data_IF_848356101845
#
_entry.id   IF_848356101845
#
_cell.length_a   1.000
_cell.length_b   1.000
_cell.length_c   1.000
_cell.angle_alpha   90.00
_cell.angle_beta   90.00
_cell.angle_gamma   90.00
#
_symmetry.space_group_name_H-M   'P 1'
#
loop_
_entity.id
_entity.type
_entity.pdbx_description
1 polymer ?
#
# COMPACT_ATOMS: atom_id res chain seq x y z
N UNK A 1 -4.34 36.17 -48.37
CA UNK A 1 -4.17 34.53 -48.06
C UNK A 1 -3.27 34.10 -46.90
N UNK A 2 -3.87 33.55 -45.57
CA UNK A 2 -3.70 33.05 -44.92
C UNK A 2 -3.32 31.97 -44.33
N UNK A 3 -1.99 32.05 -43.89
CA UNK A 3 -1.31 30.28 -43.26
C UNK A 3 -2.07 29.37 -42.68
N UNK A 4 -2.49 28.54 -42.73
CA UNK A 4 -2.24 27.65 -41.44
C UNK A 4 -1.29 26.80 -41.03
N UNK A 5 -1.13 27.26 -39.52
CA UNK A 5 -0.49 25.98 -38.81
C UNK A 5 -1.18 25.22 -38.01
N UNK A 6 -0.93 24.19 -38.57
CA UNK A 6 -1.69 22.62 -37.48
C UNK A 6 -0.40 22.38 -36.53
N UNK A 7 -1.47 22.95 -35.21
CA UNK A 7 -1.00 23.07 -34.19
C UNK A 7 -0.90 21.56 -33.78
N UNK A 8 0.02 20.40 -33.39
CA UNK A 8 -0.74 19.28 -32.76
C UNK A 8 -0.63 19.79 -31.13
N UNK A 9 -1.26 19.12 -30.49
CA UNK A 9 -2.02 19.28 -29.33
C UNK A 9 -1.30 17.95 -28.72
N UNK A 10 -0.39 17.32 -28.27
CA UNK A 10 0.20 16.18 -27.45
C UNK A 10 -0.13 16.38 -26.11
N UNK A 11 -1.14 15.77 -26.12
CA UNK A 11 -1.85 15.49 -24.23
C UNK A 11 -0.97 14.14 -24.03
N UNK A 12 -0.22 15.20 -23.07
CA UNK A 12 1.23 14.16 -22.01
C UNK A 12 0.11 14.56 -20.76
N UNK A 13 -1.34 13.31 -20.78
CA UNK A 13 -1.89 12.78 -19.58
C UNK A 13 -0.34 12.31 -18.31
N UNK A 14 -0.94 13.22 -17.30
CA UNK A 14 -0.15 12.97 -16.23
C UNK A 14 -0.69 11.58 -15.00
N UNK A 15 -0.44 10.55 -15.90
CA UNK A 15 -1.13 9.69 -14.75
C UNK A 15 -0.45 9.67 -13.38
N UNK A 16 -1.11 10.22 -12.51
CA UNK A 16 -0.91 10.25 -11.24
C UNK A 16 -0.54 8.81 -10.32
N UNK A 17 0.61 8.17 -10.49
CA UNK A 17 0.69 7.07 -10.06
C UNK A 17 0.56 6.90 -8.20
N UNK A 18 -0.44 6.68 -7.43
CA UNK A 18 -0.55 6.72 -5.96
C UNK A 18 -0.03 5.03 -5.91
N UNK A 19 1.01 4.62 -5.51
CA UNK A 19 1.02 2.85 -4.94
C UNK A 19 -0.14 3.18 -3.21
N UNK A 20 -0.70 2.14 -3.96
CA UNK A 20 -2.00 1.53 -3.17
C UNK A 20 -0.95 0.55 -2.05
N UNK A 21 -0.60 0.98 -0.75
CA UNK A 21 0.03 0.45 0.26
C UNK A 21 -1.10 -0.89 0.60
N UNK A 22 -0.44 -1.85 1.34
CA UNK A 22 -1.17 -3.12 1.44
C UNK A 22 -2.05 -3.21 2.24
N UNK A 23 -3.20 -4.16 1.97
CA UNK A 23 -4.30 -5.01 2.62
C UNK A 23 -3.74 -5.92 3.85
N UNK A 24 -3.84 -5.96 4.82
CA UNK A 24 -3.77 -6.77 5.73
C UNK A 24 -4.96 -7.95 5.85
N UNK A 25 -4.23 -8.96 5.77
CA UNK A 25 -5.35 -10.47 6.30
C UNK A 25 -5.41 -11.35 7.60
N UNK A 26 -6.64 -11.63 8.37
CA UNK A 26 -7.67 -11.93 9.20
C UNK A 26 -7.51 -13.05 9.79
N UNK A 27 -7.58 -13.52 11.01
CA UNK A 27 -7.81 -14.81 11.61
C UNK A 27 -8.75 -14.30 12.88
N UNK A 28 -9.86 -15.25 13.12
CA UNK A 28 -10.29 -15.00 14.45
C UNK A 28 -10.34 -16.14 15.53
N UNK A 29 -10.45 -15.82 16.25
CA UNK A 29 -10.20 -16.20 17.72
C UNK A 29 -11.45 -16.90 18.79
N UNK A 30 -11.77 -17.97 18.39
CA UNK A 30 -12.99 -18.45 18.64
C UNK A 30 -13.79 -18.58 20.44
N UNK A 31 -14.71 -18.50 20.28
CA UNK A 31 -15.46 -18.40 21.69
C UNK A 31 -16.97 -19.16 21.27
N UNK A 32 -16.81 -20.85 22.24
CA UNK A 32 -17.59 -21.96 22.41
C UNK A 32 -19.15 -21.83 22.11
N UNK A 33 -19.65 -22.40 21.11
CA UNK A 33 -20.71 -23.31 21.55
C UNK A 33 -21.18 -24.18 20.09
N UNK A 34 -21.52 -25.21 20.52
CA UNK A 34 -22.09 -26.20 19.24
C UNK A 34 -23.16 -26.36 19.15
N UNK A 35 -23.68 -26.37 17.28
CA UNK A 35 -24.95 -26.74 16.66
C UNK A 35 -24.67 -27.30 15.63
N UNK A 36 -24.36 -28.37 15.05
CA UNK A 36 -24.31 -28.63 14.11
C UNK A 36 -25.18 -28.25 12.59
N UNK A 37 -25.15 -27.76 11.41
CA UNK A 37 -25.52 -28.23 10.18
C UNK A 37 -24.73 -27.28 9.23
N UNK A 38 -24.13 -28.09 8.18
CA UNK A 38 -23.80 -28.39 6.97
C UNK A 38 -22.99 -27.41 6.49
N UNK A 39 -21.81 -27.87 5.67
CA UNK A 39 -20.42 -27.70 4.94
C UNK A 39 -21.01 -26.48 4.00
N UNK A 40 -20.37 -25.53 3.75
CA UNK A 40 -20.49 -25.00 2.56
C UNK A 40 -18.68 -23.98 2.40
N UNK A 41 -18.09 -23.82 1.26
CA UNK A 41 -17.17 -23.55 1.03
C UNK A 41 -16.42 -22.50 1.59
N UNK A 42 -15.16 -23.08 2.11
CA UNK A 42 -14.00 -21.82 2.32
C UNK A 42 -13.47 -20.67 2.00
N UNK A 43 -14.52 -19.41 2.40
CA UNK A 43 -14.01 -18.28 2.26
C UNK A 43 -12.33 -18.01 3.16
N UNK A 44 -11.47 -17.07 2.77
CA UNK A 44 -10.74 -16.50 3.68
C UNK A 44 -11.03 -15.46 4.14
N UNK A 45 -10.85 -15.28 5.86
CA UNK A 45 -10.96 -13.64 6.06
C UNK A 45 -9.97 -13.21 5.86
N UNK A 46 -9.64 -11.71 6.32
CA UNK A 46 -8.54 -10.74 5.76
C UNK A 46 -8.27 -9.79 6.86
N UNK A 47 -7.51 -9.22 6.99
CA UNK A 47 -6.28 -8.77 8.42
C UNK A 47 -5.21 -8.39 8.74
N UNK A 48 -5.38 -7.55 9.85
CA UNK A 48 -3.99 -7.06 10.59
C UNK A 48 -3.90 -6.27 11.78
N UNK A 49 -3.42 -6.37 12.39
CA UNK A 49 -3.65 -5.17 13.82
C UNK A 49 -4.03 -3.87 13.62
N UNK A 50 -4.54 -3.31 13.32
CA UNK A 50 -4.79 -1.98 13.04
C UNK A 50 -6.61 -2.11 12.87
N UNK A 51 -7.33 -1.88 13.49
CA UNK A 51 -8.83 -1.49 13.44
C UNK A 51 -9.36 -0.29 12.91
N UNK A 52 -9.13 -0.22 11.41
CA UNK A 52 -9.55 0.86 11.17
C UNK A 52 -10.90 1.04 10.94
N UNK A 53 -11.16 1.72 11.95
CA UNK A 53 -12.76 2.17 12.32
C UNK A 53 -13.07 2.93 11.22
N UNK A 54 -13.65 2.29 10.12
CA UNK A 54 -14.54 3.38 8.84
C UNK A 54 -15.63 3.77 10.08
N UNK A 55 -15.61 5.14 9.73
CA UNK A 55 -16.84 5.53 10.54
C UNK A 55 -18.16 5.10 9.46
N UNK A 56 -18.90 4.15 10.29
CA UNK A 56 -20.29 3.70 9.47
C UNK A 56 -20.87 4.85 8.33
N UNK A 57 -20.59 6.44 8.84
CA UNK A 57 -21.32 7.46 8.45
C UNK A 57 -20.49 7.39 7.12
N UNK A 58 -19.15 7.14 6.67
CA UNK A 58 -17.90 7.35 5.96
C UNK A 58 -18.49 6.30 4.59
N UNK A 59 -18.75 4.82 5.20
CA UNK A 59 -19.25 3.64 4.51
C UNK A 59 -20.55 3.91 3.35
N UNK A 60 -21.51 4.43 4.53
CA UNK A 60 -22.82 4.95 3.84
C UNK A 60 -22.81 6.27 3.01
N UNK A 61 -21.60 7.14 3.05
CA UNK A 61 -21.29 7.90 1.84
C UNK A 61 -20.95 7.39 0.74
N UNK A 62 -19.79 6.64 1.17
CA UNK A 62 -19.16 6.24 -0.11
C UNK A 62 -19.61 4.92 -0.87
N UNK A 63 -20.77 4.44 -0.20
CA UNK A 63 -21.57 3.40 -0.68
C UNK A 63 -22.54 4.28 -1.95
N UNK A 64 -23.67 4.74 -1.15
CA UNK A 64 -24.28 6.30 -2.04
C UNK A 64 -23.78 7.18 -3.27
N UNK A 65 -22.34 7.05 -3.43
CA UNK A 65 -21.51 7.93 -4.23
C UNK A 65 -20.92 6.64 -5.56
N UNK A 66 -20.93 5.52 -5.14
CA UNK A 66 -21.00 4.32 -5.58
C UNK A 66 -22.15 3.95 -6.47
N UNK A 67 -23.42 4.27 -5.81
CA UNK A 67 -24.34 3.90 -6.27
C UNK A 67 -25.01 2.56 -5.23
N UNK A 68 -23.90 2.03 -4.21
CA UNK A 68 -24.40 1.20 -3.48
C UNK A 68 -25.99 1.65 -2.30
N UNK A 69 -26.68 0.58 -1.99
CA UNK A 69 -27.38 0.61 -1.13
C UNK A 69 -27.18 0.35 0.19
N UNK A 70 -26.79 0.98 1.28
CA UNK A 70 -26.36 0.75 2.57
C UNK A 70 -27.57 0.33 3.61
N UNK A 71 -28.82 0.19 3.50
CA UNK A 71 -29.62 -0.08 4.15
C UNK A 71 -29.59 -1.28 4.53
N UNK A 72 -29.65 -2.00 5.28
CA UNK A 72 -30.18 -3.37 5.85
C UNK A 72 -28.11 -4.49 6.07
N UNK A 73 -27.88 -3.49 5.35
CA UNK A 73 -25.98 -4.38 5.58
C UNK A 73 -25.59 -3.70 6.42
N UNK A 74 -24.56 -5.17 6.91
CA UNK A 74 -23.82 -5.12 8.16
C UNK A 74 -22.39 -4.49 7.43
N UNK A 75 -21.53 -3.74 8.19
CA UNK A 75 -20.36 -2.79 8.33
C UNK A 75 -19.25 -3.46 7.35
N UNK A 76 -19.36 -4.74 7.12
CA UNK A 76 -18.15 -5.59 6.84
C UNK A 76 -18.89 -5.69 5.31
N UNK A 77 -19.94 -6.20 4.84
CA UNK A 77 -20.27 -6.37 3.88
C UNK A 77 -20.40 -5.24 3.44
N UNK A 78 -21.14 -4.21 3.54
CA UNK A 78 -21.22 -2.84 3.05
C UNK A 78 -19.41 -2.35 2.80
N UNK A 79 -18.77 -2.90 3.18
CA UNK A 79 -17.01 -2.51 3.26
C UNK A 79 -16.75 -3.61 1.93
N UNK A 80 -17.22 -4.50 1.82
CA UNK A 80 -16.85 -5.52 0.78
C UNK A 80 -17.31 -5.10 -0.26
N UNK A 81 -18.63 -4.76 -0.38
CA UNK A 81 -19.20 -4.26 -1.67
C UNK A 81 -18.59 -3.12 -2.38
N UNK A 82 -18.23 -1.84 -1.52
CA UNK A 82 -17.55 -1.04 -1.62
C UNK A 82 -16.63 -1.17 -2.22
N UNK A 83 -15.46 -2.04 -1.90
CA UNK A 83 -14.20 -2.55 -2.02
C UNK A 83 -14.16 -3.08 -3.39
N UNK A 84 -15.16 -3.92 -3.44
CA UNK A 84 -15.41 -4.32 -5.13
C UNK A 84 -15.60 -3.81 -6.25
N UNK A 85 -16.28 -2.75 -5.75
CA UNK A 85 -16.86 -1.34 -6.63
C UNK A 85 -16.21 -0.30 -6.76
N UNK A 86 -15.19 0.14 -6.13
CA UNK A 86 -13.72 0.65 -5.89
C UNK A 86 -12.59 -0.20 -7.11
N UNK A 87 -12.63 -1.35 -7.13
CA UNK A 87 -11.74 -2.28 -7.57
C UNK A 87 -12.33 -1.97 -9.08
N UNK A 88 -13.50 -2.72 -9.44
CA UNK A 88 -14.31 -2.40 -10.79
C UNK A 88 -14.09 -1.26 -11.46
N UNK A 89 -13.71 -0.22 -10.59
CA UNK A 89 -13.73 1.25 -11.37
C UNK A 89 -12.54 1.67 -11.91
N UNK A 90 -11.44 0.86 -11.09
CA UNK A 90 -10.11 1.19 -11.13
C UNK A 90 -9.71 -0.05 -12.59
N UNK A 91 -10.24 -1.14 -11.95
CA UNK A 91 -9.90 -2.27 -13.34
C UNK A 91 -10.45 -1.21 -14.54
N UNK A 92 -11.80 -0.74 -15.00
CA UNK A 92 -12.15 0.16 -16.01
C UNK A 92 -11.26 1.41 -16.31
N UNK A 93 -10.73 2.24 -15.38
CA UNK A 93 -10.03 3.38 -15.55
C UNK A 93 -8.48 2.43 -16.41
N UNK A 94 -8.28 1.37 -16.14
CA UNK A 94 -7.03 0.93 -16.47
C UNK A 94 -7.52 -0.03 -17.98
N UNK A 95 -8.61 0.07 -18.22
CA UNK A 95 -8.71 -0.85 -19.26
C UNK A 95 -8.89 -2.45 -19.06
N UNK A 96 -8.65 -2.39 -17.85
CA UNK A 96 -8.79 -3.95 -17.10
C UNK A 96 -10.41 -4.44 -17.76
N UNK A 97 -10.63 -5.97 -18.04
CA UNK A 97 -11.65 -6.17 -18.11
C UNK A 97 -11.84 -7.23 -16.98
N UNK A 98 -13.19 -6.77 -16.36
CA UNK A 98 -13.90 -7.02 -15.37
C UNK A 98 -14.98 -8.79 -15.17
N UNK A 99 -15.30 -8.49 -16.83
CA UNK A 99 -16.19 -9.92 -16.59
C UNK A 99 -15.43 -11.25 -16.12
N UNK A 100 -16.44 -12.09 -15.25
CA UNK A 100 -15.75 -13.15 -14.66
C UNK A 100 -14.77 -13.61 -13.73
N UNK A 101 -14.17 -12.30 -13.62
CA UNK A 101 -12.67 -12.14 -12.27
C UNK A 101 -13.45 -11.93 -11.16
N UNK A 102 -13.03 -12.57 -9.94
CA UNK A 102 -13.46 -11.90 -8.65
C UNK A 102 -12.37 -10.77 -8.46
N UNK A 103 -12.85 -10.80 -6.90
CA UNK A 103 -11.66 -8.83 -6.56
C UNK A 103 -10.34 -9.09 -6.50
N UNK A 104 -9.79 -10.93 -6.27
CA UNK A 104 -8.20 -11.09 -6.05
C UNK A 104 -7.80 -10.98 -7.45
N UNK A 105 -8.11 -11.69 -8.53
CA UNK A 105 -7.97 -11.94 -9.87
C UNK A 105 -7.80 -10.37 -10.40
N UNK A 106 -8.63 -9.58 -9.72
CA UNK A 106 -8.77 -7.49 -9.95
C UNK A 106 -7.53 -7.53 -9.66
N UNK A 107 -7.39 -7.38 -8.32
CA UNK A 107 -6.39 -6.82 -7.57
C UNK A 107 -4.84 -7.12 -7.84
N UNK A 108 -4.62 -8.60 -8.59
CA UNK A 108 -3.57 -8.78 -9.10
C UNK A 108 -3.23 -8.63 -10.67
N UNK A 109 -4.01 -7.89 -11.31
CA UNK A 109 -4.10 -7.27 -12.67
C UNK A 109 -3.61 -6.10 -12.31
N UNK A 110 -4.34 -5.17 -11.50
CA UNK A 110 -4.32 -3.76 -11.39
C UNK A 110 -3.20 -3.93 -10.65
N UNK A 111 -2.86 -4.61 -9.65
CA UNK A 111 -0.92 -4.55 -9.14
C UNK A 111 0.09 -4.88 -10.51
N UNK A 112 -0.31 -5.56 -11.63
CA UNK A 112 0.53 -5.81 -12.52
C UNK A 112 0.69 -4.65 -13.12
N UNK A 113 -0.60 -3.90 -13.75
CA UNK A 113 -0.46 -2.81 -14.64
C UNK A 113 0.56 -1.62 -13.79
N UNK A 114 0.44 -1.73 -12.66
CA UNK A 114 1.02 -0.73 -12.21
C UNK A 114 2.51 -1.37 -12.17
N UNK A 115 3.26 -2.09 -11.98
CA UNK A 115 4.18 -2.65 -11.81
C UNK A 115 4.66 -2.75 -13.22
N UNK A 116 4.17 -2.47 -14.02
CA UNK A 116 5.07 -2.51 -15.77
C UNK A 116 4.86 -1.15 -15.74
N UNK A 117 3.97 -0.36 -15.86
CA UNK A 117 3.77 1.50 -15.80
C UNK A 117 5.31 2.01 -15.02
N UNK A 118 5.38 1.21 -13.68
CA UNK A 118 6.60 1.12 -12.58
C UNK A 118 8.47 0.73 -13.03
N UNK A 119 8.25 -0.37 -13.92
CA UNK A 119 9.06 -1.41 -14.60
C UNK A 119 9.47 -0.06 -15.87
N UNK A 120 8.88 0.21 -16.77
CA UNK A 120 8.87 1.17 -17.56
C UNK A 120 9.54 2.62 -17.72
N UNK A 121 9.01 3.20 -16.32
CA UNK A 121 9.53 4.38 -16.19
C UNK A 121 11.28 4.28 -15.30
N UNK A 122 11.36 3.16 -15.02
CA UNK A 122 13.07 3.11 -14.32
C UNK A 122 13.77 2.43 -15.62
N UNK A 123 12.73 2.28 -17.09
CA UNK A 123 13.86 1.88 -18.29
C UNK A 123 14.06 0.44 -18.24
N UNK A 124 13.16 -0.43 -17.54
CA UNK A 124 13.08 -2.28 -17.45
C UNK A 124 11.95 -2.52 -18.31
N UNK A 125 12.22 -3.38 -19.29
CA UNK A 125 11.47 -4.41 -19.36
C UNK A 125 10.91 -5.14 -19.14
N UNK A 126 9.39 -5.41 -18.70
CA UNK A 126 8.35 -5.93 -17.88
C UNK A 126 7.56 -6.94 -19.12
N UNK A 127 8.55 -7.23 -20.14
CA UNK A 127 7.79 -8.44 -21.61
C UNK A 127 8.29 -9.74 -20.96
N UNK A 128 7.70 -10.99 -20.66
CA UNK A 128 8.24 -12.38 -20.52
C UNK A 128 8.64 -12.35 -18.81
N UNK A 129 8.57 -11.74 -18.31
CA UNK A 129 8.74 -11.51 -16.98
C UNK A 129 7.71 -12.15 -15.72
N UNK A 130 7.77 -12.96 -15.05
CA UNK A 130 6.77 -13.19 -14.04
C UNK A 130 6.71 -11.56 -13.02
N UNK A 131 5.14 -11.56 -12.19
CA UNK A 131 4.90 -10.40 -11.46
C UNK A 131 6.06 -10.32 -10.18
N UNK A 132 6.50 -11.88 -9.85
CA UNK A 132 7.34 -11.62 -8.73
C UNK A 132 8.54 -10.90 -9.04
N UNK A 133 9.05 -11.72 -10.39
CA UNK A 133 10.53 -11.72 -10.64
C UNK A 133 10.88 -9.54 -11.18
N UNK A 134 9.60 -9.40 -11.56
CA UNK A 134 9.46 -8.03 -12.14
C UNK A 134 9.53 -6.99 -11.26
N UNK A 135 8.64 -7.30 -9.82
CA UNK A 135 8.49 -6.87 -8.94
C UNK A 135 9.74 -6.64 -7.94
N UNK A 136 10.09 -7.61 -7.99
CA UNK A 136 12.44 -7.31 -7.58
C UNK A 136 12.94 -6.62 -8.11
N UNK A 137 12.47 -6.61 -9.41
CA UNK A 137 13.80 -6.18 -10.32
C UNK A 137 13.24 -4.52 -10.05
N UNK A 138 12.02 -4.11 -9.93
CA UNK A 138 11.37 -2.71 -9.91
C UNK A 138 12.34 -2.05 -8.52
N UNK A 139 11.93 -3.34 -7.02
CA UNK A 139 12.37 -2.72 -5.98
C UNK A 139 14.05 -2.69 -5.99
N UNK A 140 14.13 -3.51 -6.92
CA UNK A 140 16.16 -3.18 -7.05
C UNK A 140 16.90 -1.96 -7.35
N UNK A 141 16.20 -1.66 -8.51
CA UNK A 141 16.53 -0.40 -9.02
C UNK A 141 16.22 0.83 -8.43
N UNK A 142 14.90 0.65 -7.60
CA UNK A 142 14.35 1.85 -6.53
C UNK A 142 15.30 2.26 -5.50
N UNK A 143 15.96 1.05 -4.69
CA UNK A 143 17.17 0.84 -3.89
C UNK A 143 18.53 1.55 -4.68
N UNK A 144 18.88 1.07 -5.69
CA UNK A 144 20.15 1.29 -5.93
C UNK A 144 19.93 2.98 -6.65
N UNK A 145 19.20 3.41 -7.17
CA UNK A 145 18.89 5.21 -7.51
C UNK A 145 18.82 5.80 -6.31
N UNK A 146 17.86 5.22 -5.20
CA UNK A 146 18.07 5.80 -3.90
C UNK A 146 19.19 6.00 -3.00
N UNK A 147 20.22 4.64 -3.24
CA UNK A 147 21.49 4.43 -3.12
C UNK A 147 22.47 5.78 -3.40
N UNK A 148 22.54 5.87 -4.68
CA UNK A 148 23.19 7.03 -5.67
C UNK A 148 22.40 8.31 -4.78
N UNK A 149 21.62 8.77 -4.73
CA UNK A 149 21.12 9.80 -4.69
C UNK A 149 21.43 10.39 -3.09
N UNK A 150 21.49 9.27 -2.05
CA UNK A 150 22.10 9.69 -0.80
C UNK A 150 23.61 9.54 -0.73
N UNK A 151 24.35 8.99 -1.67
CA UNK A 151 25.53 8.91 -1.59
C UNK A 151 25.78 7.89 -0.87
N UNK A 152 25.38 6.69 -1.20
CA UNK A 152 25.52 5.44 -0.66
C UNK A 152 26.50 4.50 -1.89
N UNK A 153 27.50 3.84 -1.73
CA UNK A 153 28.34 3.05 -2.12
C UNK A 153 27.22 1.83 -2.22
N UNK A 154 27.06 1.17 -3.78
CA UNK A 154 26.44 -0.09 -4.07
C UNK A 154 26.99 -1.27 -4.16
N UNK A 155 28.56 -0.94 -4.44
CA UNK A 155 29.26 -1.86 -4.93
C UNK A 155 29.72 -2.96 -3.60
N UNK A 156 29.76 -4.45 -4.02
CA UNK A 156 29.92 -5.51 -3.03
C UNK A 156 29.26 -5.88 -1.62
N UNK A 157 28.10 -4.91 -1.61
CA UNK A 157 26.29 -5.22 -0.76
C UNK A 157 25.96 -6.21 -1.55
N UNK A 158 25.32 -6.82 0.00
CA UNK A 158 24.14 -7.77 -0.25
C UNK A 158 23.08 -6.83 -0.41
N UNK A 159 21.96 -7.16 -1.48
CA UNK A 159 20.74 -5.97 -1.45
C UNK A 159 20.12 -5.76 -0.24
N UNK A 160 19.99 -6.59 0.76
CA UNK A 160 19.24 -6.20 2.32
C UNK A 160 19.77 -5.92 2.85
N UNK A 161 21.11 -5.66 3.15
CA UNK A 161 22.18 -4.43 3.45
C UNK A 161 21.84 -3.47 2.92
N UNK A 162 22.03 -3.25 1.60
CA UNK A 162 22.35 -1.93 0.57
C UNK A 162 20.80 -1.47 0.80
N UNK A 163 19.58 -2.26 1.07
CA UNK A 163 17.99 -1.53 1.37
C UNK A 163 17.88 -1.22 2.71
N UNK A 164 18.61 -1.64 3.55
CA UNK A 164 18.80 -1.20 5.00
C UNK A 164 19.06 0.47 5.04
N UNK A 165 20.62 0.28 5.02
CA UNK A 165 21.41 1.40 4.45
C UNK A 165 20.45 2.62 4.17
N UNK A 166 20.25 2.02 3.09
CA UNK A 166 19.12 3.16 1.90
C UNK A 166 18.47 3.83 3.00
N UNK A 167 17.39 2.79 3.67
CA UNK A 167 16.41 3.26 4.60
C UNK A 167 17.01 4.04 5.87
N UNK A 168 17.72 3.72 6.50
CA UNK A 168 18.20 4.53 7.30
C UNK A 168 18.99 6.02 7.17
N UNK A 169 19.44 5.60 6.08
CA UNK A 169 19.88 7.43 5.59
C UNK A 169 19.03 8.14 4.83
N UNK A 170 18.52 7.86 4.16
CA UNK A 170 16.69 8.00 4.04
C UNK A 170 15.82 8.87 5.20
N UNK A 171 15.92 7.75 6.45
CA UNK A 171 15.37 9.22 7.42
C UNK A 171 16.31 9.62 8.00
N UNK A 172 17.58 9.59 7.89
CA UNK A 172 18.05 10.52 9.03
C UNK A 172 17.77 11.66 8.03
N UNK A 173 17.13 11.93 6.22
CA UNK A 173 17.55 13.09 5.71
C UNK A 173 16.44 13.49 5.91
N UNK A 174 15.44 12.79 6.38
CA UNK A 174 13.87 13.30 6.55
C UNK A 174 13.58 14.05 7.57
N UNK A 175 14.70 13.15 8.69
CA UNK A 175 14.75 13.59 9.82
C UNK A 175 15.28 15.48 10.15
N UNK A 176 16.33 15.48 9.48
CA UNK A 176 17.06 16.85 8.95
C UNK A 176 16.21 18.10 8.45
N UNK A 177 15.49 17.25 7.48
CA UNK A 177 14.38 17.93 6.39
C UNK A 177 13.89 18.42 7.14
N UNK A 178 13.19 18.32 8.73
CA UNK A 178 12.00 18.60 9.35
C UNK A 178 12.57 19.13 10.86
N UNK A 179 13.91 19.14 10.58
CA UNK A 179 14.32 19.82 12.30
C UNK A 179 14.51 18.83 13.11
N UNK A 180 13.93 17.51 12.74
CA UNK A 180 14.60 16.66 14.31
C UNK A 180 16.05 16.16 14.41
N UNK A 181 16.64 16.18 15.64
CA UNK A 181 17.54 15.81 16.11
C UNK A 181 18.25 14.85 16.17
N UNK A 182 19.10 14.16 15.50
CA UNK A 182 19.09 12.23 15.09
C UNK A 182 20.44 11.84 16.06
N UNK A 183 21.04 12.92 17.09
CA UNK A 183 22.20 11.92 17.69
C UNK A 183 21.25 11.01 19.12
N UNK A 184 21.50 10.11 19.57
CA UNK A 184 21.21 9.58 20.79
C UNK A 184 19.77 8.69 20.61
N UNK A 185 19.18 9.21 19.62
CA UNK A 185 18.10 8.51 19.32
C UNK A 185 18.01 6.87 18.50
N UNK A 186 17.18 6.34 18.81
CA UNK A 186 17.35 5.03 18.37
C UNK A 186 16.83 5.00 17.04
N UNK A 187 16.53 3.86 16.30
CA UNK A 187 15.80 3.67 14.90
C UNK A 187 14.40 4.08 14.76
N UNK A 188 13.74 3.55 15.75
CA UNK A 188 12.21 3.54 16.08
C UNK A 188 11.80 4.84 16.69
N UNK A 189 12.51 5.16 17.35
CA UNK A 189 12.41 6.65 17.84
C UNK A 189 11.94 7.92 17.05
N UNK A 190 13.71 7.87 16.24
CA UNK A 190 13.55 8.41 15.07
C UNK A 190 12.73 8.29 13.86
N UNK A 191 11.99 6.97 13.87
CA UNK A 191 10.80 6.99 12.80
C UNK A 191 9.12 7.67 13.48
N UNK A 192 9.24 7.28 14.45
CA UNK A 192 8.39 7.68 15.28
C UNK A 192 8.04 9.36 14.69
N UNK A 193 8.85 10.23 15.35
CA UNK A 193 8.92 11.57 15.38
C UNK A 193 9.03 11.81 13.78
N UNK A 194 9.63 11.19 12.77
CA UNK A 194 9.80 11.57 11.75
C UNK A 194 8.17 11.63 11.06
N UNK A 195 7.33 10.51 11.21
CA UNK A 195 5.97 10.47 11.07
C UNK A 195 5.33 11.45 11.27
N UNK A 196 5.18 11.28 12.97
CA UNK A 196 4.41 12.32 13.57
C UNK A 196 5.09 13.91 12.92
N UNK A 197 6.15 14.01 12.62
CA UNK A 197 5.78 15.65 12.11
C UNK A 197 5.78 16.15 10.63
N UNK A 198 6.30 14.26 9.85
CA UNK A 198 5.62 14.42 8.48
C UNK A 198 3.90 14.60 8.42
N UNK A 199 3.17 14.57 9.43
CA UNK A 199 1.87 14.66 9.72
C UNK A 199 1.27 15.65 9.77
N UNK A 200 1.97 16.16 10.70
CA UNK A 200 2.20 17.90 10.91
C UNK A 200 2.32 18.88 10.03
N UNK A 201 3.46 18.64 9.07
CA UNK A 201 3.67 19.14 7.75
C UNK A 201 2.76 19.18 6.65
N UNK A 202 2.41 17.75 6.53
CA UNK A 202 1.02 17.83 5.54
C UNK A 202 -0.53 18.40 6.22
N UNK A 203 -0.25 18.12 7.30
CA UNK A 203 -1.61 18.78 7.78
C UNK A 203 -1.55 20.48 7.59
N UNK A 204 -0.61 20.89 8.15
CA UNK A 204 -0.29 22.23 7.12
C UNK A 204 -0.11 23.02 6.05
N UNK A 205 -0.20 21.67 4.99
CA UNK A 205 0.06 22.16 3.72
C UNK A 205 -1.43 21.84 3.45
N UNK A 206 -2.03 21.27 4.30
CA UNK A 206 -3.74 21.17 3.36
C UNK A 206 -4.49 22.26 4.16
N UNK A 207 -3.99 22.82 5.37
CA UNK A 207 -4.75 24.00 6.13
C UNK A 207 -5.86 23.01 7.40
N UNK A 208 -5.29 21.84 7.66
CA UNK A 208 -6.02 20.80 8.47
C UNK A 208 -5.97 21.35 10.01
N UNK A 209 -6.89 21.94 11.12
CA UNK A 209 -6.50 22.55 11.91
C UNK A 209 -5.85 21.18 12.56
N UNK A 210 -4.64 21.69 13.41
CA UNK A 210 -3.70 20.68 14.62
C UNK A 210 -4.06 20.72 16.06
N UNK A 211 -4.85 21.75 16.38
CA UNK A 211 -4.63 21.97 17.95
C UNK A 211 -6.28 20.70 18.24
N UNK A 212 -5.63 20.13 19.49
CA UNK A 212 -6.34 19.23 20.91
C UNK A 212 -6.26 18.14 19.65
N UNK A 213 -5.59 17.64 18.23
CA UNK A 213 -5.31 16.31 17.53
C UNK A 213 -4.28 16.07 17.79
N UNK A 214 -4.35 14.08 18.40
CA UNK A 214 -3.11 13.94 17.98
C UNK A 214 -2.83 13.74 16.86
N UNK A 215 -1.52 13.26 16.19
CA UNK A 215 -1.10 13.02 14.49
C UNK A 215 -1.66 11.77 14.36
N UNK A 216 -2.10 10.80 15.12
CA UNK A 216 -2.93 10.11 14.31
C UNK A 216 -4.00 10.44 13.89
N UNK A 217 -5.19 10.95 14.75
CA UNK A 217 -6.19 11.75 14.03
C UNK A 217 -6.32 12.78 12.80
N UNK A 218 -5.19 13.32 13.14
CA UNK A 218 -4.50 14.33 11.81
C UNK A 218 -4.24 13.11 10.74
N UNK A 219 -3.64 12.15 10.57
CA UNK A 219 -3.79 11.13 9.52
C UNK A 219 -4.55 10.41 8.74
N UNK A 220 -5.49 10.47 10.26
CA UNK A 220 -6.56 9.61 9.96
C UNK A 220 -7.54 10.46 8.80
N UNK A 221 -7.29 11.85 9.23
CA UNK A 221 -8.30 13.01 8.65
C UNK A 221 -7.58 12.94 7.19
N UNK A 222 -6.08 13.07 6.96
CA UNK A 222 -5.78 13.48 5.40
C UNK A 222 -6.69 11.96 4.80
N UNK A 223 -6.37 11.33 5.27
CA UNK A 223 -6.20 9.34 4.91
C UNK A 223 -8.17 9.62 3.85
N UNK A 224 -8.53 10.35 4.62
CA UNK A 224 -10.39 10.20 4.75
C UNK A 224 -11.15 11.46 4.46
N UNK A 225 -10.76 12.47 4.80
CA UNK A 225 -11.56 13.69 4.31
C UNK A 225 -10.99 14.43 3.14
N UNK A 226 -9.29 14.33 3.47
CA UNK A 226 -8.40 15.03 2.35
C UNK A 226 -7.50 14.27 1.51
N UNK A 227 -7.90 12.87 1.15
CA UNK A 227 -7.13 11.93 0.31
C UNK A 227 -6.61 12.63 -0.75
N UNK A 228 -7.72 13.23 -1.96
CA UNK A 228 -7.76 13.37 -3.26
C UNK A 228 -6.74 14.23 -3.41
N UNK A 229 -6.99 15.70 -1.95
CA UNK A 229 -6.27 16.68 -2.22
C UNK A 229 -4.48 16.20 -1.79
N UNK A 230 -4.66 15.42 -1.11
CA UNK A 230 -3.71 14.97 -0.45
C UNK A 230 -2.32 14.26 -1.40
N UNK A 231 -3.13 13.17 -2.33
CA UNK A 231 -2.66 12.86 -3.28
C UNK A 231 -2.42 13.74 -4.75
N UNK A 232 -2.86 15.00 -4.33
CA UNK A 232 -2.66 16.12 -6.18
C UNK A 232 -1.65 16.90 -5.85
N UNK A 233 -1.37 16.97 -4.44
CA UNK A 233 -0.02 17.94 -4.39
C UNK A 233 1.02 17.23 -3.73
N UNK A 234 1.13 15.98 -3.97
CA UNK A 234 2.00 14.60 -3.86
C UNK A 234 2.89 15.20 -2.31
N UNK A 235 1.50 15.08 -1.17
CA UNK A 235 2.51 15.23 0.37
C UNK A 235 2.28 14.13 0.78
N UNK A 236 2.40 13.93 1.69
CA UNK A 236 2.51 13.00 2.75
C UNK A 236 1.02 12.28 3.31
N UNK A 237 0.62 11.18 3.25
CA UNK A 237 1.58 9.68 3.17
C UNK A 237 1.84 9.71 1.63
N UNK A 238 0.82 10.23 0.81
CA UNK A 238 1.01 9.80 -0.79
C UNK A 238 1.95 10.34 -1.68
N UNK A 239 2.69 11.22 -1.12
CA UNK A 239 4.05 11.52 -1.53
C UNK A 239 5.40 10.04 -2.04
N UNK A 240 5.99 10.57 -3.05
CA UNK A 240 6.61 9.32 -3.53
C UNK A 240 8.67 9.32 -3.07
N UNK A 241 8.91 10.37 -2.36
CA UNK A 241 9.82 10.19 -1.52
C UNK A 241 9.81 9.72 -0.08
N UNK A 242 8.57 9.94 0.77
CA UNK A 242 8.69 9.71 2.26
C UNK A 242 7.38 8.35 1.85
N UNK A 243 7.20 7.96 0.82
CA UNK A 243 6.31 6.82 0.89
C UNK A 243 7.14 5.51 0.92
N UNK A 244 8.59 6.20 0.16
CA UNK A 244 9.51 4.91 0.31
C UNK A 244 10.26 4.85 1.79
N UNK A 245 10.12 5.72 2.45
CA UNK A 245 10.87 5.34 4.16
C UNK A 245 9.48 4.46 4.49
N UNK A 246 8.56 4.67 4.78
CA UNK A 246 7.37 3.68 5.03
C UNK A 246 6.82 2.68 4.29
N UNK A 247 6.95 2.14 3.41
CA UNK A 247 6.57 1.36 2.51
C UNK A 247 7.28 0.15 2.30
N UNK A 248 9.04 0.28 2.21
CA UNK A 248 9.49 -0.64 1.79
C UNK A 248 9.92 -1.42 2.95
N UNK A 249 9.21 -2.41 3.24
CA UNK A 249 9.40 -3.50 4.30
C UNK A 249 9.31 -5.08 3.99
N UNK A 250 9.99 -5.89 4.33
CA UNK A 250 9.93 -7.08 4.72
C UNK A 250 9.60 -8.22 3.04
N UNK A 251 10.28 -8.87 2.49
CA UNK A 251 9.87 -10.21 1.94
C UNK A 251 8.71 -10.62 3.06
N UNK A 252 7.32 -10.82 2.16
CA UNK A 252 6.26 -11.71 2.69
C UNK A 252 6.99 -12.92 3.03
N UNK A 253 6.82 -13.19 4.62
CA UNK A 253 7.51 -14.39 4.91
C UNK A 253 6.06 -15.23 4.73
N UNK A 254 5.95 -15.66 3.76
CA UNK A 254 5.36 -17.20 3.27
C UNK A 254 5.95 -18.13 3.42
N UNK A 255 6.13 -18.74 4.55
CA UNK A 255 6.92 -20.05 5.05
C UNK A 255 5.77 -21.20 4.46
N UNK A 256 6.65 -21.38 3.42
CA UNK A 256 5.70 -22.41 2.58
C UNK A 256 6.09 -23.45 3.67
N UNK A 257 6.04 -23.69 4.70
CA UNK A 257 6.24 -24.91 5.35
C UNK A 257 5.15 -26.10 5.50
N UNK A 258 5.43 -27.08 4.30
CA UNK A 258 5.08 -28.31 4.18
C UNK A 258 5.62 -29.21 5.76
N UNK A 259 4.75 -29.01 6.28
CA UNK A 259 5.06 -30.26 7.09
C UNK A 259 4.83 -31.32 6.74
N UNK A 260 5.77 -32.09 6.01
CA UNK A 260 5.52 -33.80 5.90
C UNK A 260 5.67 -34.38 6.95
N UNK A 261 4.33 -34.48 7.05
CA UNK A 261 4.20 -36.05 8.25
C UNK A 261 5.55 -36.83 8.36
N UNK A 262 6.00 -36.78 9.38
CA UNK A 262 6.97 -38.22 9.47
C UNK A 262 5.95 -38.77 10.39
N UNK A 263 5.74 -39.92 9.65
CA UNK A 263 5.03 -41.63 10.37
C UNK A 263 6.28 -41.82 10.92
N UNK A 264 6.97 -41.63 12.69
CA UNK A 264 7.33 -42.55 13.12
C UNK A 264 6.12 -43.74 13.92
N UNK A 265 6.32 -45.33 13.28
CA UNK A 265 5.87 -46.10 13.78
C UNK A 265 6.71 -46.80 14.86
N UNK A 266 6.21 -47.10 15.73
CA UNK A 266 7.09 -47.76 16.95
C UNK A 266 6.90 -47.32 18.31
N UNK A 267 6.66 -47.77 19.28
CA UNK A 267 6.50 -49.36 19.92
C UNK A 267 6.26 -49.78 21.54
N UNK A 268 4.89 -50.13 21.31
CA UNK A 268 4.90 -51.57 22.34
C UNK A 268 5.13 -51.08 24.07
N UNK A 269 4.75 -51.74 24.85
CA UNK A 269 4.74 -52.25 25.54
C UNK A 269 4.90 -51.90 27.10
N UNK A 270 3.98 -51.76 28.30
CA UNK A 270 4.44 -52.22 29.08
C UNK A 270 4.51 -51.30 30.43
#
# INVERSE_FOLDING_TARGET
MNKKKTLMYVMAGALTIGILGGIPVFAAEEGNAQLNKEVSADEPVFGGHGKFHYREEQLKEKAKELGIDPEDKDTRELAKEIMEAELKKKADELGIDTDGKDSRALMEEIHRVHLEAKAKELGLSPEGKEQEELAQEVRETLVKQKAKELGIETDGKDFEKLAQEVREAALVKAAKELGIETEGKDHKELKHEVMDASIMKAAKELGISTEGKSPKEIMKEIMTDHREEAKKLDIFPFNKEEGFLFHVGKRGHHGHGHGKGHHEKGIEQH
#
